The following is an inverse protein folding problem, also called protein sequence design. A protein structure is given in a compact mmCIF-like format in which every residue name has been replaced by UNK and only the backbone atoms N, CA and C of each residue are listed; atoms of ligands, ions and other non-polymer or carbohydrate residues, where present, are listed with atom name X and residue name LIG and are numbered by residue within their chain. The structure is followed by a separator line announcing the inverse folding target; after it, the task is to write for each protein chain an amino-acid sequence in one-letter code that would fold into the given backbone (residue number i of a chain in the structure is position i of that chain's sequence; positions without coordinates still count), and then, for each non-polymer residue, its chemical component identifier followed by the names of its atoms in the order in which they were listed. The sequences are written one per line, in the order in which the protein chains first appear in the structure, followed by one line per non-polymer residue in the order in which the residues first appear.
data_IF_079882588398
#
_entry.id   IF_079882588398
#
_cell.length_a   1.000
_cell.length_b   1.000
_cell.length_c   1.000
_cell.angle_alpha   90.00
_cell.angle_beta   90.00
_cell.angle_gamma   90.00
#
_symmetry.space_group_name_H-M   'P 1'
#
loop_
_entity.id
_entity.type
_entity.pdbx_description
1 polymer ?
#
# COMPACT_ATOMS: atom_id res chain seq x y z
N UNK A 1 -5.61 1.39 22.99
CA UNK A 1 -4.94 1.39 21.38
C UNK A 1 -4.35 -0.28 21.60
N UNK A 2 -4.42 -0.54 20.16
CA UNK A 2 -4.29 -1.94 19.79
C UNK A 2 -2.45 -1.51 19.22
N UNK A 3 -1.46 -2.09 19.92
CA UNK A 3 -0.03 -1.78 19.80
C UNK A 3 0.72 -2.24 18.77
N UNK A 4 0.90 -1.41 17.60
CA UNK A 4 0.99 -1.32 16.34
C UNK A 4 -0.25 -1.28 15.28
N UNK A 5 -1.25 -0.42 15.41
CA UNK A 5 -2.13 0.18 14.49
C UNK A 5 -1.40 1.83 14.64
N UNK A 6 -1.92 2.22 13.33
CA UNK A 6 -1.74 3.41 13.23
C UNK A 6 -2.44 4.53 14.03
N UNK A 7 -2.24 5.58 14.46
CA UNK A 7 -3.23 6.49 15.20
C UNK A 7 -4.23 7.12 14.39
N UNK A 8 -3.65 7.69 13.36
CA UNK A 8 -4.37 8.40 12.27
C UNK A 8 -4.60 7.78 10.80
N UNK A 9 -6.01 8.38 10.12
CA UNK A 9 -7.00 7.79 8.78
C UNK A 9 -5.50 7.52 8.06
N UNK A 10 -5.92 6.63 7.05
CA UNK A 10 -4.79 6.61 6.03
C UNK A 10 -5.53 5.87 4.56
N UNK A 11 -5.40 6.42 3.68
CA UNK A 11 -5.97 5.91 2.69
C UNK A 11 -5.11 5.85 1.17
N UNK A 12 -4.69 5.16 0.57
CA UNK A 12 -4.00 5.05 -1.01
C UNK A 12 -5.18 5.62 -1.94
N UNK A 13 -4.81 6.43 -2.71
CA UNK A 13 -5.36 6.99 -4.08
C UNK A 13 -4.80 6.91 -5.20
N UNK A 14 -5.69 6.86 -6.49
CA UNK A 14 -5.06 6.50 -7.89
C UNK A 14 -3.58 7.79 -7.86
N UNK A 15 -3.18 7.28 -8.97
CA UNK A 15 -2.19 8.33 -9.22
C UNK A 15 -2.82 9.85 -10.00
N UNK A 16 -3.76 9.07 -11.09
CA UNK A 16 -4.45 10.30 -11.08
C UNK A 16 -5.34 11.68 -10.44
N UNK A 17 -5.80 10.78 -9.27
CA UNK A 17 -5.79 11.89 -8.28
C UNK A 17 -4.96 12.41 -7.31
N UNK A 18 -4.17 11.60 -6.83
CA UNK A 18 -2.53 12.44 -6.96
C UNK A 18 -2.39 13.94 -7.40
N UNK A 19 -1.94 13.58 -8.90
CA UNK A 19 -2.00 14.26 -9.90
C UNK A 19 -3.01 15.96 -9.52
N UNK A 20 -4.14 15.41 -9.28
CA UNK A 20 -4.75 16.50 -9.01
C UNK A 20 -4.96 17.43 -8.08
N UNK A 21 -4.47 16.91 -6.73
CA UNK A 21 -3.85 17.33 -5.56
C UNK A 21 -2.63 18.08 -5.61
N UNK A 22 -2.01 17.05 -5.59
CA UNK A 22 0.02 17.75 -5.64
C UNK A 22 -0.01 19.00 -6.60
N UNK A 23 -0.45 18.82 -8.06
CA UNK A 23 -0.15 19.53 -9.13
C UNK A 23 -0.79 21.41 -8.54
N UNK A 24 -1.46 21.16 -7.64
CA UNK A 24 -2.74 22.57 -6.80
C UNK A 24 -2.00 22.77 -5.92
N UNK A 25 -0.85 22.38 -5.65
CA UNK A 25 -0.24 22.43 -3.94
C UNK A 25 0.16 23.91 -3.93
N UNK A 26 -0.38 24.77 -3.14
CA UNK A 26 0.53 26.39 -3.23
C UNK A 26 2.03 25.98 -2.12
N UNK A 27 2.57 27.26 -2.10
CA UNK A 27 3.97 27.03 -1.02
C UNK A 27 5.15 27.15 -2.26
N UNK A 28 6.15 26.78 -1.61
CA UNK A 28 7.53 26.85 -2.11
C UNK A 28 7.73 25.78 -2.76
N UNK A 29 8.39 25.57 -3.97
CA UNK A 29 8.72 24.74 -4.79
C UNK A 29 9.48 23.61 -3.72
N UNK A 30 8.88 22.21 -3.62
CA UNK A 30 9.58 21.37 -3.08
C UNK A 30 11.56 20.59 -3.42
N UNK A 31 12.53 20.45 -2.50
CA UNK A 31 13.60 20.11 -3.06
C UNK A 31 13.67 19.31 -4.31
N UNK A 32 14.44 19.26 -4.94
CA UNK A 32 14.63 18.46 -6.00
C UNK A 32 14.43 17.04 -5.98
N UNK A 33 14.94 16.48 -5.26
CA UNK A 33 15.08 14.94 -4.77
C UNK A 33 13.16 14.33 -3.95
N UNK A 34 12.16 15.11 -4.48
CA UNK A 34 10.57 15.59 -3.58
C UNK A 34 9.85 15.37 -5.06
N UNK A 35 10.37 15.91 -6.52
CA UNK A 35 9.89 16.39 -7.43
C UNK A 35 9.85 14.44 -7.96
N UNK A 36 8.41 14.52 -8.88
CA UNK A 36 7.97 13.30 -9.14
C UNK A 36 8.37 12.99 -10.43
N UNK A 37 7.19 12.33 -10.85
CA UNK A 37 6.98 11.80 -12.52
C UNK A 37 5.54 12.76 -13.07
N UNK A 38 4.79 14.29 -12.49
CA UNK A 38 4.22 15.02 -12.71
C UNK A 38 4.69 16.02 -13.94
N UNK A 39 4.12 16.43 -14.83
CA UNK A 39 3.62 17.22 -15.25
C UNK A 39 3.59 18.95 -14.52
N UNK A 40 4.10 19.18 -13.60
CA UNK A 40 4.01 19.77 -12.50
C UNK A 40 4.78 20.50 -11.56
N UNK A 41 5.54 21.40 -11.44
CA UNK A 41 6.27 21.91 -9.77
C UNK A 41 5.16 20.91 -8.81
N UNK A 42 6.32 20.14 -8.24
CA UNK A 42 5.75 19.83 -6.52
C UNK A 42 6.19 20.79 -5.76
N UNK A 43 4.82 20.93 -5.35
CA UNK A 43 5.20 22.35 -4.09
C UNK A 43 4.50 21.73 -3.12
N UNK A 44 5.68 22.16 -1.88
CA UNK A 44 5.66 22.06 -0.35
C UNK A 44 3.95 21.98 0.55
N UNK A 45 3.00 22.85 -0.17
CA UNK A 45 1.23 22.60 0.02
C UNK A 45 1.18 23.44 1.34
N UNK A 46 2.12 24.27 1.83
CA UNK A 46 2.05 25.56 3.21
C UNK A 46 1.38 26.73 2.44
N UNK A 47 0.65 27.36 2.52
CA UNK A 47 -0.37 27.23 3.36
C UNK A 47 -1.79 26.22 3.04
N UNK A 48 -1.59 25.86 1.46
CA UNK A 48 -2.61 24.64 1.22
C UNK A 48 -2.33 24.64 -0.27
N UNK A 49 -3.71 24.96 -0.92
CA UNK A 49 -3.66 25.03 -2.57
C UNK A 49 -3.16 26.46 -2.57
N UNK A 50 -2.82 26.59 -4.44
CA UNK A 50 -2.45 27.67 -5.14
C UNK A 50 -3.81 29.39 -4.87
N UNK A 51 -3.19 30.03 -4.98
CA UNK A 51 -4.28 30.82 -5.58
C UNK A 51 -4.85 30.98 -6.84
N UNK A 52 -4.31 30.41 -7.33
CA UNK A 52 -4.72 30.45 -9.09
C UNK A 52 -5.57 29.03 -9.32
N UNK A 53 -5.14 28.19 -7.94
CA UNK A 53 -6.35 26.85 -7.79
C UNK A 53 -7.63 26.89 -8.10
N UNK A 54 -8.32 25.74 -8.64
CA UNK A 54 -9.64 25.59 -8.44
C UNK A 54 -9.98 24.80 -6.81
N UNK A 55 -9.03 24.68 -6.09
CA UNK A 55 -8.98 24.43 -4.62
C UNK A 55 -9.23 25.65 -4.00
N UNK A 56 -8.63 26.62 -4.51
CA UNK A 56 -8.00 27.63 -3.14
C UNK A 56 -9.20 27.92 -2.50
N UNK A 57 -8.51 28.05 -1.26
CA UNK A 57 -8.94 28.29 -0.19
C UNK A 57 -10.30 26.76 0.26
N UNK A 58 -10.16 26.04 -0.19
CA UNK A 58 -10.76 24.42 0.20
C UNK A 58 -9.75 23.54 0.98
N UNK A 59 -10.61 22.66 1.86
CA UNK A 59 -9.68 21.41 2.72
C UNK A 59 -9.71 20.23 1.68
N UNK A 60 -9.19 19.18 1.89
CA UNK A 60 -9.26 18.24 1.77
C UNK A 60 -9.87 16.93 2.99
N UNK A 61 -10.63 16.88 2.59
CA UNK A 61 -11.43 15.76 3.47
C UNK A 61 -11.40 14.11 3.72
N UNK A 62 -10.74 13.43 4.60
CA UNK A 62 -10.64 12.07 4.27
C UNK A 62 -11.88 11.16 5.11
N UNK A 63 -12.56 10.82 4.50
CA UNK A 63 -13.69 9.62 5.04
C UNK A 63 -13.59 8.29 5.04
N UNK A 64 -12.99 7.61 5.88
CA UNK A 64 -12.69 5.86 6.23
C UNK A 64 -13.54 5.24 7.77
N UNK A 65 -14.41 4.31 6.55
CA UNK A 65 -14.59 3.69 7.35
C UNK A 65 -14.68 2.06 7.91
N UNK A 66 -13.20 2.15 7.45
CA UNK A 66 -12.44 0.60 7.45
C UNK A 66 -12.72 -0.14 9.42
N UNK A 67 -13.03 -1.78 9.13
CA UNK A 67 -13.24 -2.22 10.45
C UNK A 67 -12.38 -3.41 10.34
N UNK A 68 -11.36 -3.52 11.53
CA UNK A 68 -10.61 -4.94 12.31
C UNK A 68 -12.08 -5.77 12.66
N UNK A 69 -11.82 -7.10 11.60
CA UNK A 69 -12.64 -8.18 11.83
C UNK A 69 -11.75 -9.71 12.39
N UNK A 70 -12.32 -10.36 13.64
CA UNK A 70 -11.62 -11.68 13.48
C UNK A 70 -12.22 -12.50 12.60
N UNK A 71 -11.10 -13.24 11.70
CA UNK A 71 -11.14 -14.30 10.49
C UNK A 71 -10.54 -15.49 10.51
N UNK A 72 -11.05 -16.85 10.37
CA UNK A 72 -10.19 -18.01 10.18
C UNK A 72 -9.44 -17.44 8.77
N UNK A 73 -7.98 -18.09 8.59
CA UNK A 73 -6.98 -17.95 8.11
C UNK A 73 -6.47 -19.14 8.12
N UNK A 74 -6.19 -20.11 6.99
CA UNK A 74 -5.66 -21.72 7.06
C UNK A 74 -4.25 -21.58 6.13
N UNK A 75 -3.41 -22.36 7.06
CA UNK A 75 -2.33 -23.08 6.04
C UNK A 75 -2.61 -24.10 5.55
N UNK A 76 -1.91 -24.72 4.54
CA UNK A 76 -1.92 -26.26 4.21
C UNK A 76 -0.46 -26.78 3.37
N UNK A 77 -0.28 -28.01 4.56
CA UNK A 77 0.78 -28.44 4.85
C UNK A 77 1.13 -29.71 4.53
N UNK A 78 1.78 -29.69 3.32
CA UNK A 78 2.27 -31.54 2.60
C UNK A 78 3.65 -31.83 3.66
N UNK A 79 3.51 -33.29 3.62
CA UNK A 79 5.12 -34.24 4.28
C UNK A 79 5.62 -34.92 3.49
N UNK A 80 6.81 -35.02 2.77
CA UNK A 80 7.77 -36.38 2.10
C UNK A 80 8.70 -36.41 3.80
N UNK A 81 8.03 -37.86 3.72
CA UNK A 81 9.30 -38.14 4.97
C UNK A 81 10.35 -38.84 4.31
N UNK A 82 11.69 -38.07 5.08
CA UNK A 82 13.09 -38.47 4.89
C UNK A 82 13.57 -40.02 5.09
N UNK A 83 13.88 -40.75 4.29
CA UNK A 83 14.66 -42.08 5.00
C UNK A 83 15.15 -42.22 5.56
N UNK A 84 16.36 -41.61 5.73
CA UNK A 84 17.46 -41.70 7.05
C UNK A 84 17.41 -41.14 8.09
N UNK A 85 16.72 -39.43 8.08
CA UNK A 85 16.46 -38.63 9.03
C UNK A 85 15.66 -38.11 9.14
N UNK A 86 14.21 -38.99 9.22
CA UNK A 86 13.05 -38.45 9.21
C UNK A 86 12.51 -37.00 10.29
N UNK A 87 13.09 -36.86 10.88
CA UNK A 87 12.84 -35.34 12.11
C UNK A 87 14.14 -34.35 11.96
N UNK A 88 14.26 -34.52 10.49
CA UNK A 88 15.40 -33.06 9.93
C UNK A 88 14.17 -32.55 8.66
N UNK A 89 13.96 -31.09 8.90
CA UNK A 89 13.07 -30.85 8.54
C UNK A 89 13.90 -29.86 7.22
N UNK A 90 13.57 -29.82 6.20
CA UNK A 90 13.78 -28.64 5.29
C UNK A 90 12.17 -28.06 4.73
N UNK A 91 11.79 -27.27 4.80
CA UNK A 91 10.83 -26.20 4.50
C UNK A 91 10.71 -25.17 3.49
N UNK A 92 9.48 -25.32 2.31
CA UNK A 92 9.31 -24.63 1.63
C UNK A 92 8.10 -24.22 1.39
N UNK A 93 8.07 -22.93 1.32
CA UNK A 93 6.44 -22.60 1.16
C UNK A 93 6.29 -21.34 0.36
N UNK A 94 5.42 -20.92 0.30
CA UNK A 94 4.39 -19.71 -0.21
C UNK A 94 3.23 -19.31 -0.25
N UNK A 95 3.14 -18.16 0.32
CA UNK A 95 1.50 -17.36 0.86
C UNK A 95 0.57 -17.81 0.17
N UNK A 96 -0.76 -17.70 0.32
CA UNK A 96 -1.75 -17.56 -1.20
C UNK A 96 -2.79 -16.92 -1.10
N UNK A 97 -2.75 -15.91 0.03
CA UNK A 97 -3.86 -15.32 0.06
C UNK A 97 -2.97 -13.66 -0.83
N UNK A 98 -4.00 -12.98 -1.27
CA UNK A 98 -3.55 -11.74 -2.27
C UNK A 98 -4.69 -10.88 -2.45
N UNK A 99 -4.61 -9.41 -2.45
CA UNK A 99 -5.37 -8.21 -2.64
C UNK A 99 -6.26 -7.97 -3.14
N UNK A 100 -6.05 -8.88 -4.50
CA UNK A 100 -6.88 -9.17 -5.91
C UNK A 100 -7.22 -10.04 -6.83
N UNK A 101 -6.23 -9.98 -8.21
CA UNK A 101 -5.95 -11.35 -8.49
C UNK A 101 -5.17 -12.17 -7.89
N UNK A 102 -4.20 -11.25 -7.87
CA UNK A 102 -2.67 -11.62 -7.30
C UNK A 102 -1.86 -12.61 -7.75
N UNK A 103 -2.09 -12.35 -9.60
CA UNK A 103 -1.44 -13.22 -10.16
C UNK A 103 0.22 -13.49 -10.29
N UNK A 104 0.50 -12.22 -9.69
CA UNK A 104 2.08 -12.13 -9.58
C UNK A 104 2.47 -12.36 -8.23
N UNK A 105 1.98 -11.45 -7.42
CA UNK A 105 1.66 -11.87 -5.72
C UNK A 105 0.66 -12.16 -5.18
N UNK A 106 0.68 -13.39 -4.69
CA UNK A 106 1.40 -14.89 -4.92
C UNK A 106 1.73 -15.47 -5.90
N UNK A 107 0.99 -15.54 -6.65
CA UNK A 107 0.01 -16.59 -7.38
C UNK A 107 1.31 -17.35 -7.97
N UNK A 108 1.88 -16.24 -8.77
CA UNK A 108 3.47 -16.75 -9.60
C UNK A 108 3.85 -17.65 -9.18
N UNK A 109 4.29 -17.40 -7.27
CA UNK A 109 4.88 -18.84 -6.72
C UNK A 109 4.38 -20.08 -6.28
N UNK A 110 3.03 -19.76 -6.21
CA UNK A 110 1.85 -20.77 -5.76
C UNK A 110 1.97 -21.68 -6.89
N UNK A 111 2.25 -20.88 -8.56
CA UNK A 111 2.39 -22.40 -9.44
C UNK A 111 3.82 -23.06 -9.70
N UNK A 112 4.68 -22.34 -8.85
CA UNK A 112 6.26 -22.77 -9.25
C UNK A 112 6.05 -24.41 -8.05
N UNK A 113 5.47 -23.92 -6.97
CA UNK A 113 5.50 -24.88 -5.98
C UNK A 113 4.41 -25.65 -6.30
N UNK A 114 3.02 -26.10 -6.72
CA UNK A 114 2.36 -27.02 -7.29
C UNK A 114 3.43 -27.60 -8.58
#
# INVERSE_FOLDING_TARGET
SIPGLPPIPIQPIGFKDAYTLICELGGDAAPQDWQGGFNCTYNSGAPGFKPTSVFNDSDVKLDIFNHGKIVNSSNVMGVIRGSVEPDRYVIYGNHRDSWVHGAIDPSSGTSVML
#
